data_IF_210917697227
#
_entry.id   IF_210917697227
#
_cell.length_a   1.000
_cell.length_b   1.000
_cell.length_c   1.000
_cell.angle_alpha   90.00
_cell.angle_beta   90.00
_cell.angle_gamma   90.00
#
_symmetry.space_group_name_H-M   'P 1'
#
loop_
_entity.id
_entity.type
_entity.pdbx_description
1 polymer ?
#
# COMPACT_ATOMS: atom_id res chain seq x y z
N UNK A 1 -56.31 41.92 -9.46
CA UNK A 1 -55.67 41.19 -10.02
C UNK A 1 -54.07 41.48 -10.54
N UNK A 2 -53.22 40.65 -10.03
CA UNK A 2 -51.58 40.41 -9.99
C UNK A 2 -50.88 40.80 -8.98
N UNK A 3 -50.70 39.37 -8.57
CA UNK A 3 -49.39 38.94 -7.57
C UNK A 3 -48.48 38.92 -8.86
N UNK A 4 -47.27 39.19 -8.50
CA UNK A 4 -46.31 38.65 -9.44
C UNK A 4 -44.68 38.71 -8.58
N UNK A 5 -44.34 37.78 -7.87
CA UNK A 5 -43.73 36.86 -7.57
C UNK A 5 -43.26 35.63 -6.94
N UNK A 6 -43.11 34.53 -7.29
CA UNK A 6 -41.50 33.99 -7.01
C UNK A 6 -40.96 32.71 -7.65
N UNK A 7 -40.19 33.79 -8.57
CA UNK A 7 -39.15 33.07 -9.87
C UNK A 7 -37.97 32.57 -9.17
N UNK A 8 -37.56 33.56 -8.42
CA UNK A 8 -35.92 33.57 -7.97
C UNK A 8 -35.80 32.85 -7.03
N UNK A 9 -36.53 31.68 -5.96
CA UNK A 9 -36.41 30.50 -5.15
C UNK A 9 -35.68 29.28 -5.81
N UNK A 10 -36.19 28.84 -6.94
CA UNK A 10 -36.19 27.63 -8.00
C UNK A 10 -34.71 27.67 -8.92
N UNK A 11 -34.25 29.09 -9.23
CA UNK A 11 -32.71 28.99 -9.98
C UNK A 11 -31.74 29.09 -9.11
N UNK A 12 -31.66 29.19 -7.98
CA UNK A 12 -31.11 29.37 -6.76
C UNK A 12 -30.61 27.55 -6.05
N UNK A 13 -31.83 27.00 -6.12
CA UNK A 13 -31.94 25.51 -5.64
C UNK A 13 -31.04 24.25 -7.09
N UNK A 14 -31.61 25.00 -7.96
CA UNK A 14 -31.41 24.48 -9.32
C UNK A 14 -29.57 24.30 -9.83
N UNK A 15 -29.03 25.61 -9.13
CA UNK A 15 -27.70 25.75 -9.30
C UNK A 15 -27.56 25.07 -7.89
N UNK A 16 -27.39 25.22 -6.70
CA UNK A 16 -26.84 24.32 -5.67
C UNK A 16 -27.04 22.20 -5.81
N UNK A 17 -28.35 22.22 -6.88
CA UNK A 17 -28.57 20.79 -6.87
C UNK A 17 -27.52 20.41 -8.07
N UNK A 18 -27.41 21.53 -8.74
CA UNK A 18 -26.52 21.14 -9.75
C UNK A 18 -25.00 20.43 -9.15
N UNK A 19 -24.51 21.36 -8.40
CA UNK A 19 -23.45 21.09 -8.01
C UNK A 19 -23.00 20.14 -7.12
N UNK A 20 -24.26 19.54 -6.18
CA UNK A 20 -24.18 18.51 -5.45
C UNK A 20 -24.00 16.90 -6.28
N UNK A 21 -24.61 16.65 -7.91
CA UNK A 21 -24.28 15.97 -8.21
C UNK A 21 -23.30 15.73 -9.35
N UNK A 22 -22.64 17.09 -9.67
CA UNK A 22 -21.17 16.93 -10.33
C UNK A 22 -20.06 16.70 -9.12
N UNK A 23 -20.29 15.93 -8.29
CA UNK A 23 -19.35 16.62 -6.91
C UNK A 23 -19.37 14.74 -7.11
N UNK A 24 -20.37 14.18 -6.97
CA UNK A 24 -20.32 12.80 -7.14
C UNK A 24 -19.97 12.17 -8.35
N UNK A 25 -20.32 12.75 -9.53
CA UNK A 25 -19.80 12.04 -10.87
C UNK A 25 -18.10 12.52 -11.18
N UNK A 26 -17.79 13.63 -10.39
CA UNK A 26 -16.25 13.54 -10.25
C UNK A 26 -15.32 12.61 -9.55
N UNK A 27 -16.18 12.20 -8.63
CA UNK A 27 -15.19 11.07 -7.72
C UNK A 27 -15.44 9.69 -8.89
N UNK A 28 -16.12 9.45 -9.35
CA UNK A 28 -16.57 7.88 -9.82
C UNK A 28 -15.64 8.35 -11.20
N UNK A 29 -15.57 9.52 -11.73
CA UNK A 29 -14.71 9.56 -12.89
C UNK A 29 -13.03 9.69 -12.93
N UNK A 30 -12.80 10.27 -11.86
CA UNK A 30 -11.94 10.16 -10.78
C UNK A 30 -10.95 8.91 -10.78
N UNK A 31 -11.83 8.17 -9.82
CA UNK A 31 -11.39 7.05 -9.49
C UNK A 31 -11.46 5.93 -10.38
N UNK A 32 -11.64 5.81 -11.62
CA UNK A 32 -11.85 5.38 -12.81
C UNK A 32 -10.63 5.83 -13.98
N UNK A 33 -10.07 6.60 -13.82
CA UNK A 33 -8.81 7.39 -14.34
C UNK A 33 -7.62 6.91 -14.04
N UNK A 34 -7.62 7.28 -12.66
CA UNK A 34 -6.31 6.44 -11.88
C UNK A 34 -6.48 4.68 -12.00
N UNK A 35 -7.17 4.03 -11.88
CA UNK A 35 -7.44 2.53 -12.33
C UNK A 35 -6.90 2.01 -14.34
N UNK A 36 -7.28 2.97 -15.00
CA UNK A 36 -6.96 2.84 -16.28
C UNK A 36 -5.69 3.09 -16.57
N UNK A 37 -5.37 4.42 -15.92
CA UNK A 37 -3.59 5.11 -16.51
C UNK A 37 -2.14 3.72 -16.02
N UNK A 38 -2.97 2.98 -14.65
CA UNK A 38 -2.11 1.68 -14.67
C UNK A 38 -2.12 0.88 -15.07
N UNK A 39 -3.58 0.15 -15.80
CA UNK A 39 -3.41 -0.84 -16.90
C UNK A 39 -2.81 0.12 -17.89
N UNK A 40 -2.27 1.24 -18.87
CA UNK A 40 -1.80 1.84 -19.90
C UNK A 40 -0.56 1.56 -19.61
N UNK A 41 0.11 1.83 -18.43
CA UNK A 41 1.22 2.01 -18.03
C UNK A 41 2.16 0.13 -17.91
N UNK A 42 1.53 -0.57 -17.32
CA UNK A 42 1.85 -1.95 -17.33
C UNK A 42 1.57 -2.07 -18.22
N UNK A 43 1.20 -2.35 -19.69
CA UNK A 43 0.52 -2.70 -21.03
C UNK A 43 2.20 -2.47 -21.95
N UNK A 44 2.58 -0.90 -21.21
CA UNK A 44 3.47 -0.15 -22.01
C UNK A 44 5.28 -1.21 -21.45
N UNK A 45 5.06 -1.16 -20.03
CA UNK A 45 6.08 -1.83 -19.79
C UNK A 45 6.44 -3.14 -20.30
N UNK A 46 5.35 -4.28 -20.38
CA UNK A 46 5.98 -5.69 -20.66
C UNK A 46 6.33 -5.40 -22.41
N UNK A 47 6.39 -4.46 -22.81
CA UNK A 47 6.87 -4.18 -24.77
C UNK A 47 8.17 -3.28 -24.41
N UNK A 48 9.25 -3.84 -23.61
CA UNK A 48 10.27 -2.48 -23.46
C UNK A 48 11.85 -3.36 -23.72
N UNK A 49 12.06 -4.30 -24.49
CA UNK A 49 12.94 -5.24 -24.47
C UNK A 49 14.26 -3.83 -25.22
N UNK A 50 15.09 -3.20 -24.17
CA UNK A 50 16.19 -2.02 -24.12
C UNK A 50 17.09 -2.69 -23.63
N UNK A 51 18.14 -3.36 -24.52
CA UNK A 51 18.88 -3.82 -24.54
C UNK A 51 20.38 -2.37 -24.06
N UNK A 52 20.46 -2.05 -23.02
CA UNK A 52 21.90 -1.43 -22.88
C UNK A 52 23.16 -2.22 -22.52
N UNK A 53 23.83 -1.66 -22.74
CA UNK A 53 25.96 -2.14 -22.88
C UNK A 53 26.02 -1.59 -21.63
N UNK A 54 26.52 -2.72 -20.60
CA UNK A 54 27.20 -1.92 -19.17
C UNK A 54 28.61 -1.25 -19.10
N UNK A 55 28.19 -0.40 -18.47
CA UNK A 55 29.13 1.06 -18.00
C UNK A 55 29.01 1.45 -16.42
N UNK A 56 30.01 1.32 -15.92
CA UNK A 56 30.61 1.56 -14.65
C UNK A 56 29.60 3.02 -14.03
N UNK A 57 28.59 2.98 -13.75
CA UNK A 57 28.03 4.84 -13.05
C UNK A 57 27.76 4.43 -11.97
N UNK A 58 28.29 4.58 -10.69
CA UNK A 58 27.89 5.20 -9.57
C UNK A 58 26.38 6.14 -9.26
N UNK A 59 25.85 5.73 -9.68
CA UNK A 59 24.34 6.76 -9.59
C UNK A 59 23.64 6.10 -8.83
N UNK A 60 22.24 6.23 -8.07
CA UNK A 60 21.46 6.12 -6.99
C UNK A 60 20.88 4.43 -8.21
N UNK A 61 20.86 3.43 -7.80
CA UNK A 61 20.24 2.10 -8.18
C UNK A 61 18.67 2.42 -8.68
N UNK A 62 17.80 2.89 -9.40
CA UNK A 62 16.91 2.98 -10.17
C UNK A 62 16.31 2.12 -10.41
N UNK A 63 16.84 0.74 -10.21
CA UNK A 63 16.09 -0.49 -10.45
C UNK A 63 14.82 -0.64 -9.41
N UNK A 64 13.77 -0.38 -10.34
CA UNK A 64 12.69 -1.22 -9.42
C UNK A 64 12.50 -2.42 -8.52
N UNK A 65 12.41 -2.45 -7.23
CA UNK A 65 12.87 -3.49 -6.59
C UNK A 65 12.27 -4.85 -7.52
N UNK A 66 12.76 -5.75 -7.31
CA UNK A 66 12.48 -6.76 -8.27
C UNK A 66 12.10 -8.18 -6.81
N UNK A 67 10.68 -8.92 -6.60
CA UNK A 67 10.80 -9.64 -5.55
C UNK A 67 11.50 -10.96 -5.89
N UNK A 68 11.98 -11.61 -4.83
CA UNK A 68 12.59 -12.51 -5.20
C UNK A 68 11.43 -13.46 -5.06
N UNK A 69 11.28 -14.46 -6.37
CA UNK A 69 10.46 -15.36 -6.89
C UNK A 69 10.55 -16.93 -5.85
N UNK A 70 11.82 -17.09 -5.21
CA UNK A 70 11.99 -18.09 -4.62
C UNK A 70 11.25 -18.38 -3.16
N UNK A 71 10.87 -16.66 -2.63
CA UNK A 71 9.43 -16.98 -1.52
C UNK A 71 8.18 -17.49 -1.72
N UNK A 72 7.82 -17.75 -3.58
CA UNK A 72 5.96 -17.50 -3.80
C UNK A 72 5.56 -18.68 -3.13
N UNK A 73 4.22 -18.87 -2.67
CA UNK A 73 3.53 -20.07 -2.21
C UNK A 73 4.24 -20.94 -3.19
N UNK A 74 3.79 -22.35 -3.11
CA UNK A 74 3.61 -23.55 -4.10
C UNK A 74 2.88 -23.52 -4.95
N UNK A 75 2.91 -23.79 -5.93
CA UNK A 75 2.55 -24.24 -6.83
C UNK A 75 2.18 -23.05 -7.67
N UNK A 76 2.26 -21.82 -7.10
CA UNK A 76 1.97 -20.23 -7.78
C UNK A 76 3.19 -19.81 -8.56
N UNK A 77 2.65 -19.41 -9.78
CA UNK A 77 3.33 -18.71 -11.31
C UNK A 77 4.20 -17.36 -10.70
N UNK A 78 5.58 -17.53 -11.00
CA UNK A 78 5.92 -15.94 -10.68
C UNK A 78 5.19 -14.79 -10.76
N UNK A 79 4.44 -14.68 -12.25
CA UNK A 79 3.40 -13.89 -12.76
C UNK A 79 2.49 -13.14 -11.63
N UNK A 80 1.93 -14.72 -11.47
CA UNK A 80 0.62 -14.17 -10.46
C UNK A 80 1.25 -13.90 -8.84
N UNK A 81 2.15 -14.69 -8.28
CA UNK A 81 3.06 -14.15 -6.87
C UNK A 81 3.46 -12.45 -7.45
N UNK A 82 4.01 -12.11 -8.24
CA UNK A 82 4.33 -10.58 -8.05
C UNK A 82 2.85 -9.67 -8.55
N UNK A 83 2.01 -10.46 -9.33
CA UNK A 83 0.86 -9.46 -9.09
C UNK A 83 -0.19 -9.45 -8.02
N UNK A 84 0.32 -10.32 -7.32
CA UNK A 84 -0.41 -10.34 -5.75
C UNK A 84 0.37 -10.01 -5.13
N UNK A 85 1.61 -9.55 -4.89
CA UNK A 85 2.46 -8.68 -4.49
C UNK A 85 2.50 -7.26 -4.70
N UNK A 86 2.24 -6.72 -6.05
CA UNK A 86 1.83 -5.63 -6.36
C UNK A 86 0.37 -5.19 -5.94
N UNK A 87 -0.66 -5.85 -5.58
CA UNK A 87 -2.06 -5.62 -5.35
C UNK A 87 -1.83 -5.47 -3.96
N UNK A 88 -1.23 -6.01 -3.12
CA UNK A 88 -1.12 -6.31 -1.78
C UNK A 88 -0.46 -4.70 -0.93
N UNK A 89 0.16 -3.80 -1.78
CA UNK A 89 0.89 -3.05 -1.48
C UNK A 89 -0.13 -1.66 -1.62
N UNK A 90 -0.93 -1.05 -1.04
CA UNK A 90 -1.81 -0.17 -1.18
C UNK A 90 -1.09 1.43 -0.61
N UNK A 91 -1.75 2.25 -1.60
CA UNK A 91 -0.89 3.48 -1.37
C UNK A 91 0.77 3.33 -1.71
N UNK A 92 0.90 3.02 -3.03
CA UNK A 92 2.63 2.91 -3.53
C UNK A 92 3.49 4.22 -3.00
N UNK A 93 2.51 5.07 -3.33
CA UNK A 93 3.24 6.84 -3.24
C UNK A 93 3.18 7.39 -2.38
N UNK A 94 2.55 6.61 -1.13
CA UNK A 94 2.82 7.28 0.17
C UNK A 94 4.22 7.64 0.55
N UNK A 95 4.26 8.63 1.37
CA UNK A 95 5.73 9.31 1.89
C UNK A 95 6.24 8.37 3.11
N UNK A 96 5.63 7.33 3.65
CA UNK A 96 6.06 6.90 4.62
C UNK A 96 5.55 5.50 4.45
N UNK A 97 5.80 3.92 5.49
CA UNK A 97 5.06 2.67 5.22
C UNK A 97 4.37 2.84 6.60
N UNK A 98 3.78 1.98 7.05
CA UNK A 98 2.82 1.87 8.68
C UNK A 98 2.41 0.25 8.68
N UNK A 99 3.15 0.39 9.45
CA UNK A 99 3.28 -1.60 10.41
C UNK A 99 2.47 -1.14 11.23
N UNK A 100 1.64 -1.89 11.46
CA UNK A 100 1.05 -2.54 12.81
C UNK A 100 -0.30 -3.98 12.99
N UNK A 101 -0.99 -4.00 14.28
CA UNK A 101 -1.75 -4.54 13.95
C UNK A 101 -3.73 -4.02 13.64
N UNK A 102 -3.80 -4.85 12.80
CA UNK A 102 -4.94 -4.94 11.86
C UNK A 102 -6.54 -4.80 12.87
N UNK A 103 -6.29 -5.57 14.36
CA UNK A 103 -6.94 -5.72 15.47
C UNK A 103 -6.54 -5.27 16.83
N UNK A 104 -6.63 -4.18 17.88
CA UNK A 104 -6.47 -4.53 19.31
C UNK A 104 -7.63 -3.53 20.18
N UNK A 105 -8.01 -4.09 20.74
CA UNK A 105 -9.70 -3.48 21.38
C UNK A 105 -9.04 -1.88 21.65
N UNK A 106 -10.03 -1.05 21.53
CA UNK A 106 -9.92 0.24 21.91
C UNK A 106 -8.83 1.18 20.94
N UNK A 107 -7.94 0.56 19.84
CA UNK A 107 -7.40 1.47 19.27
C UNK A 107 -8.15 1.03 17.49
N UNK A 108 -7.58 2.14 16.77
CA UNK A 108 -7.71 1.60 15.50
C UNK A 108 -7.07 0.96 14.48
N UNK A 109 -7.31 0.36 13.63
CA UNK A 109 -6.28 -0.47 13.07
C UNK A 109 -4.99 0.21 12.64
N UNK A 110 -4.09 -0.56 11.97
CA UNK A 110 -3.22 0.19 11.06
C UNK A 110 -3.07 0.82 9.67
N UNK A 111 -4.46 -0.24 9.50
CA UNK A 111 -5.15 0.49 7.73
C UNK A 111 -5.64 1.99 7.94
N UNK A 112 -6.84 2.23 9.25
CA UNK A 112 -7.46 3.31 9.51
C UNK A 112 -6.23 4.45 9.93
N UNK A 113 -5.65 4.22 10.15
CA UNK A 113 -3.89 5.18 10.66
C UNK A 113 -3.38 5.77 9.56
N UNK A 114 -3.04 4.62 8.48
CA UNK A 114 -2.50 5.02 7.43
C UNK A 114 -3.28 5.68 6.18
N UNK A 115 -4.39 5.15 6.41
CA UNK A 115 -5.48 6.17 5.77
C UNK A 115 -5.55 7.61 5.94
N UNK A 116 -5.77 7.53 7.47
CA UNK A 116 -5.94 8.99 8.00
C UNK A 116 -4.57 9.70 7.73
N UNK A 117 -3.23 9.29 6.73
CA UNK A 117 -2.22 9.80 6.80
C UNK A 117 -2.51 10.93 5.90
N UNK A 118 -1.86 12.43 5.54
CA UNK A 118 -2.12 13.54 4.68
C UNK A 118 -0.78 13.62 3.80
N UNK A 119 -0.08 12.83 2.67
CA UNK A 119 -1.02 12.13 1.95
C UNK A 119 -0.74 10.50 2.46
N UNK A 120 -2.60 9.51 2.31
CA UNK A 120 -2.25 8.44 2.55
C UNK A 120 -1.04 7.49 3.10
N UNK A 121 -0.46 7.17 4.05
CA UNK A 121 0.87 6.31 4.26
C UNK A 121 0.29 5.18 3.31
N UNK A 122 1.88 4.20 2.82
CA UNK A 122 1.47 3.34 2.23
C UNK A 122 1.67 1.75 3.24
N UNK A 123 0.65 1.00 3.07
CA UNK A 123 0.88 -0.26 4.12
C UNK A 123 0.58 -1.57 3.31
N UNK A 124 0.54 -2.65 3.75
CA UNK A 124 0.68 -3.68 3.50
C UNK A 124 -0.86 -4.57 3.65
N UNK A 125 -1.86 -5.41 2.74
CA UNK A 125 -2.73 -6.05 2.87
C UNK A 125 -3.05 -7.05 1.89
N UNK A 126 -3.11 -7.87 2.07
CA UNK A 126 -3.88 -9.21 1.39
C UNK A 126 -5.58 -9.38 1.55
N UNK A 127 -6.08 -8.69 2.72
CA UNK A 127 -7.47 -9.05 3.33
C UNK A 127 -7.48 -10.55 3.25
N UNK A 128 -9.34 -10.84 2.74
CA UNK A 128 -9.25 -12.12 2.46
C UNK A 128 -8.26 -13.33 1.96
N UNK A 129 -7.46 -12.88 0.70
CA UNK A 129 -6.81 -13.80 0.20
C UNK A 129 -5.86 -14.47 0.76
N UNK A 130 -5.33 -13.55 2.56
CA UNK A 130 -4.60 -14.33 3.35
C UNK A 130 -4.93 -15.64 3.63
N UNK A 131 -5.91 -15.48 4.36
CA UNK A 131 -6.18 -17.14 4.79
C UNK A 131 -6.29 -18.25 3.62
N UNK A 132 -7.04 -17.70 2.51
CA UNK A 132 -7.07 -18.40 1.54
C UNK A 132 -5.53 -19.00 0.83
N UNK A 133 -5.29 -18.10 0.71
CA UNK A 133 -3.31 -18.53 0.15
C UNK A 133 -3.01 -19.58 1.64
N UNK A 134 -2.73 -19.32 2.48
CA UNK A 134 -2.39 -19.98 3.68
C UNK A 134 -3.00 -21.45 3.62
N UNK A 135 -4.30 -21.41 3.63
CA UNK A 135 -5.34 -22.89 4.03
C UNK A 135 -5.01 -23.79 2.10
N UNK A 136 -5.18 -22.72 1.21
CA UNK A 136 -4.68 -23.51 0.21
C UNK A 136 -3.72 -24.21 -0.28
N UNK A 137 -2.25 -24.43 0.53
CA UNK A 137 -1.49 -24.55 0.62
C UNK A 137 -0.64 -25.13 1.70
N UNK A 138 -1.13 -25.23 2.67
CA UNK A 138 -0.86 -25.70 3.97
C UNK A 138 0.43 -24.83 4.23
N UNK A 139 -0.14 -23.67 4.54
CA UNK A 139 1.60 -22.68 5.10
C UNK A 139 1.19 -22.38 6.27
N UNK A 140 2.34 -22.30 7.16
CA UNK A 140 2.47 -21.78 8.42
C UNK A 140 2.45 -20.66 8.25
N UNK A 141 2.16 -19.68 9.13
CA UNK A 141 2.44 -18.29 9.55
C UNK A 141 3.81 -17.52 9.01
N UNK A 142 5.00 -18.46 9.53
CA UNK A 142 5.91 -18.23 9.12
C UNK A 142 6.68 -18.30 7.38
N UNK A 143 5.93 -19.11 6.76
CA UNK A 143 5.64 -19.05 5.32
C UNK A 143 4.93 -18.19 5.11
N UNK A 144 4.01 -17.62 5.61
CA UNK A 144 3.44 -16.27 4.59
C UNK A 144 4.26 -15.30 5.15
N UNK A 145 4.83 -15.14 6.40
CA UNK A 145 5.31 -13.81 6.66
C UNK A 145 6.26 -13.67 5.73
N UNK A 146 7.12 -14.92 5.46
CA UNK A 146 8.02 -15.09 4.67
C UNK A 146 7.72 -14.94 3.01
N UNK A 147 6.80 -15.21 2.43
CA UNK A 147 6.21 -15.22 0.96
C UNK A 147 5.40 -13.86 1.11
N UNK A 148 5.29 -12.61 1.89
CA UNK A 148 4.43 -11.48 1.78
C UNK A 148 5.37 -10.13 2.48
N UNK A 149 5.23 -10.50 4.17
CA UNK A 149 5.84 -9.38 4.65
C UNK A 149 7.66 -9.19 4.54
N UNK A 150 8.18 -10.04 4.16
CA UNK A 150 9.38 -9.81 3.74
C UNK A 150 9.69 -9.24 2.58
N UNK A 151 9.04 -9.33 1.06
CA UNK A 151 8.87 -8.92 0.22
C UNK A 151 8.55 -7.41 0.44
N UNK A 152 7.48 -6.85 1.21
CA UNK A 152 7.41 -5.90 1.11
C UNK A 152 7.89 -4.85 2.37
N UNK A 153 8.82 -5.23 3.14
CA UNK A 153 9.62 -4.69 3.85
C UNK A 153 10.80 -4.26 3.37
N UNK A 154 11.56 -5.65 2.43
CA UNK A 154 12.54 -5.49 1.16
C UNK A 154 12.29 -3.88 0.16
N UNK A 155 10.74 -3.92 -0.25
CA UNK A 155 10.75 -3.16 -0.92
C UNK A 155 10.95 -1.70 -0.28
N UNK A 156 10.21 -1.38 0.78
CA UNK A 156 10.18 -0.36 1.51
C UNK A 156 11.59 0.14 1.98
N UNK A 157 12.81 -0.59 2.05
CA UNK A 157 14.07 -0.58 2.48
C UNK A 157 14.61 0.17 1.50
N UNK A 158 14.74 -0.79 0.07
CA UNK A 158 14.88 -0.66 -1.20
C UNK A 158 14.48 0.78 -2.00
N UNK A 159 13.00 1.52 -1.24
CA UNK A 159 12.64 2.68 -2.04
C UNK A 159 12.90 3.77 -1.11
N UNK A 160 14.02 3.33 0.12
CA UNK A 160 13.94 4.58 1.30
C UNK A 160 13.43 5.23 1.95
N UNK A 161 12.14 4.36 2.08
CA UNK A 161 10.49 5.15 2.24
C UNK A 161 10.75 4.78 4.19
N UNK A 162 10.27 5.68 4.84
CA UNK A 162 10.25 5.62 6.57
C UNK A 162 9.29 4.55 6.76
N UNK A 163 9.64 4.04 8.03
CA UNK A 163 8.82 3.14 8.53
C UNK A 163 8.12 3.54 9.59
N UNK A 164 7.47 3.44 9.83
CA UNK A 164 6.34 4.18 11.43
C UNK A 164 5.36 2.90 11.54
N UNK A 165 5.51 2.53 13.12
CA UNK A 165 4.53 1.65 13.65
C UNK A 165 3.26 2.31 13.90
N UNK A 166 2.14 2.09 13.88
CA UNK A 166 0.64 2.39 14.21
C UNK A 166 0.69 1.85 15.89
N UNK A 167 1.07 0.48 16.19
CA UNK A 167 1.30 0.39 17.73
C UNK A 167 2.66 -0.24 17.95
N UNK A 168 2.96 -0.29 19.06
CA UNK A 168 4.35 -0.70 19.96
C UNK A 168 4.43 -2.15 19.34
N UNK A 169 5.76 -2.31 18.80
CA UNK A 169 5.74 -3.73 18.42
C UNK A 169 5.97 -4.79 19.60
N UNK A 170 6.87 -4.27 20.69
CA UNK A 170 7.39 -4.52 21.71
C UNK A 170 5.88 -5.18 23.06
N UNK A 171 4.70 -4.60 22.60
CA UNK A 171 3.66 -5.00 23.49
C UNK A 171 2.87 -6.10 22.68
N UNK A 172 3.55 -6.59 21.53
CA UNK A 172 3.10 -8.33 20.82
C UNK A 172 3.95 -9.20 20.49
N UNK A 173 5.26 -9.72 20.93
CA UNK A 173 6.33 -10.50 20.86
C UNK A 173 5.84 -11.34 20.28
N UNK A 174 4.77 -12.27 20.23
CA UNK A 174 4.59 -13.55 19.67
C UNK A 174 3.71 -13.31 18.00
N UNK A 175 3.90 -12.08 17.43
CA UNK A 175 3.49 -11.30 16.15
C UNK A 175 4.15 -11.52 15.03
N UNK A 176 3.16 -11.28 13.93
CA UNK A 176 4.17 -10.87 12.77
C UNK A 176 5.11 -9.47 13.34
N UNK A 177 3.93 -8.32 13.54
CA UNK A 177 4.59 -7.30 13.79
C UNK A 177 5.96 -7.25 14.84
N UNK A 178 5.82 -7.98 15.81
CA UNK A 178 7.73 -8.45 16.09
C UNK A 178 8.07 -8.87 15.41
N UNK A 179 8.23 -9.53 14.49
CA UNK A 179 8.72 -10.18 13.37
C UNK A 179 9.30 -9.14 12.07
N UNK A 180 8.28 -8.36 12.17
CA UNK A 180 8.88 -7.45 11.00
C UNK A 180 9.49 -6.26 11.83
N UNK A 181 9.33 -5.98 13.46
CA UNK A 181 10.55 -5.34 13.43
C UNK A 181 11.99 -6.09 13.80
N UNK A 182 12.13 -7.31 14.30
CA UNK A 182 13.35 -8.31 13.97
C UNK A 182 13.70 -8.04 12.85
N UNK A 183 13.11 -8.44 11.59
CA UNK A 183 13.43 -8.35 10.14
C UNK A 183 14.26 -6.95 10.03
N UNK A 184 13.71 -5.53 10.55
CA UNK A 184 13.82 -4.03 10.76
C UNK A 184 15.79 -4.60 11.28
N UNK A 185 15.29 -4.67 12.13
CA UNK A 185 16.57 -4.82 13.11
C UNK A 185 17.96 -5.50 12.54
N UNK A 186 17.48 -6.54 11.72
CA UNK A 186 18.49 -7.56 11.43
C UNK A 186 19.11 -6.74 10.02
N UNK A 187 18.27 -5.77 9.61
CA UNK A 187 18.96 -5.59 8.41
C UNK A 187 19.47 -3.70 9.10
N UNK A 188 19.87 -3.68 10.48
CA UNK A 188 20.49 -2.11 10.74
C UNK A 188 19.58 -1.42 11.30
N UNK A 189 18.41 -1.60 11.15
CA UNK A 189 17.60 -0.63 11.82
C UNK A 189 17.30 -0.71 13.27
N UNK A 190 17.29 0.47 13.74
CA UNK A 190 17.14 0.75 15.34
C UNK A 190 15.45 1.12 15.24
N UNK A 191 14.95 0.71 16.53
CA UNK A 191 13.32 1.22 16.40
C UNK A 191 13.44 2.56 18.09
N UNK A 192 13.26 3.15 17.21
CA UNK A 192 12.40 4.26 18.46
C UNK A 192 11.36 4.16 19.39
N UNK A 193 10.72 3.76 20.55
CA UNK A 193 9.49 3.36 21.14
C UNK A 193 8.84 4.78 21.09
N UNK A 194 9.45 5.95 21.31
CA UNK A 194 8.74 7.29 21.72
C UNK A 194 8.72 7.79 20.43
N UNK A 195 9.26 7.50 19.05
CA UNK A 195 8.79 8.55 17.88
C UNK A 195 7.99 7.48 17.09
N UNK A 196 8.12 5.90 17.82
CA UNK A 196 7.39 4.50 16.85
C UNK A 196 7.70 4.20 15.67
N UNK A 197 9.02 4.91 14.69
CA UNK A 197 9.70 4.86 14.12
C UNK A 197 11.30 3.75 14.08
N UNK A 198 10.98 2.98 12.66
CA UNK A 198 12.44 2.16 12.78
C UNK A 198 13.37 3.11 11.39
N UNK A 199 14.38 3.67 11.64
CA UNK A 199 15.64 4.44 11.21
C UNK A 199 16.94 3.67 11.12
N UNK A 200 17.51 3.75 9.91
CA UNK A 200 18.86 3.25 10.12
C UNK A 200 19.77 4.67 10.11
N UNK A 201 20.82 4.31 11.21
CA UNK A 201 21.65 5.38 12.21
C UNK A 201 22.68 5.72 11.57
#
# INVERSE_FOLDING_TARGET
MSALKPIFREVKQAALKGFGDAKVKLHHVADNMDNHLDTVVKKIKGQDTFDAPSGPGRGPSVHPYRPNPNRKPPGMSDEDYFDLLESSVHNPNGLEAILGKYYVPGTSSYVDVAEGRQPPATYFSLGDQWDNIRDSNNMTNDDMFESFNVPFLERMIAEGKPISFSHNPLDFPDSALADELAFLEAKGFRFDPTTMQAYLP
#
